data_IF_665239124040
#
_entry.id   IF_665239124040
#
_cell.length_a   1.000
_cell.length_b   1.000
_cell.length_c   1.000
_cell.angle_alpha   90.00
_cell.angle_beta   90.00
_cell.angle_gamma   90.00
#
_symmetry.space_group_name_H-M   'P 1'
#
loop_
_entity.id
_entity.type
_entity.pdbx_description
1 polymer ?
#
# COMPACT_ATOMS: atom_id res chain seq x y z
N UNK A 1 9.27 -15.12 3.21
CA UNK A 1 9.04 -13.81 3.55
C UNK A 1 8.45 -13.25 4.73
N UNK A 2 8.54 -12.25 5.14
CA UNK A 2 7.55 -11.91 6.44
C UNK A 2 7.39 -10.05 5.64
N UNK A 3 6.45 -9.78 5.77
CA UNK A 3 6.13 -8.28 6.49
C UNK A 3 5.32 -7.90 7.38
N UNK A 4 5.36 -6.66 8.11
CA UNK A 4 5.01 -6.23 8.82
C UNK A 4 4.85 -4.59 9.28
N UNK A 5 3.92 -4.13 10.12
CA UNK A 5 4.00 -2.97 10.30
C UNK A 5 3.33 -1.94 9.37
N UNK A 6 2.49 -2.64 8.36
CA UNK A 6 1.60 -1.94 6.90
C UNK A 6 1.04 -1.10 7.77
N UNK A 7 1.08 0.34 7.19
CA UNK A 7 0.64 1.68 7.39
C UNK A 7 0.59 2.63 6.76
N UNK A 8 -0.11 3.61 7.08
CA UNK A 8 -0.68 5.16 5.80
C UNK A 8 -0.08 5.84 6.62
N UNK A 9 0.41 6.96 6.63
CA UNK A 9 0.50 8.12 7.08
C UNK A 9 0.21 9.32 6.19
N UNK A 10 -0.45 10.53 6.04
CA UNK A 10 -1.22 10.74 6.77
C UNK A 10 -2.43 9.71 7.00
N UNK A 11 -3.13 9.31 8.01
CA UNK A 11 -4.61 8.78 8.07
C UNK A 11 -5.18 9.49 9.17
N UNK A 12 -6.18 9.85 8.99
CA UNK A 12 -7.11 10.11 7.69
C UNK A 12 -6.30 11.12 6.53
N UNK A 13 -6.44 10.13 5.83
CA UNK A 13 -6.44 11.09 4.41
C UNK A 13 -7.01 12.27 3.97
N UNK A 14 -6.07 13.59 3.58
CA UNK A 14 -7.39 14.80 2.70
C UNK A 14 -6.49 14.81 1.52
N UNK A 15 -5.39 14.74 1.40
CA UNK A 15 -4.84 15.11 0.33
C UNK A 15 -4.05 14.02 -0.56
N UNK A 16 -3.12 13.11 0.44
CA UNK A 16 -2.36 12.72 0.30
C UNK A 16 -1.64 11.53 1.35
N UNK A 17 -1.19 10.55 0.82
CA UNK A 17 -0.82 9.72 1.95
C UNK A 17 0.00 8.42 1.54
N UNK A 18 1.02 8.41 2.21
CA UNK A 18 2.47 7.65 2.16
C UNK A 18 2.07 5.88 3.01
N UNK A 19 2.26 4.68 1.78
CA UNK A 19 2.41 3.78 2.33
C UNK A 19 3.43 3.24 2.26
N UNK A 20 3.89 2.42 4.13
CA UNK A 20 4.45 1.52 4.12
C UNK A 20 4.73 0.58 4.68
N UNK A 21 6.09 -0.56 4.79
CA UNK A 21 5.84 -1.57 5.82
C UNK A 21 7.16 -1.92 6.02
N UNK A 22 7.54 -2.82 6.55
CA UNK A 22 8.48 -3.70 6.82
C UNK A 22 8.30 -5.12 6.63
N UNK A 23 10.27 -5.13 6.19
CA UNK A 23 10.06 -6.75 5.79
C UNK A 23 11.33 -7.14 6.33
N UNK A 24 11.54 -8.66 6.02
CA UNK A 24 13.08 -9.60 6.20
C UNK A 24 14.00 -9.31 5.59
N UNK A 25 13.84 -9.17 4.18
CA UNK A 25 14.46 -9.14 2.54
C UNK A 25 14.92 -7.50 2.36
N UNK A 26 16.03 -7.27 3.66
CA UNK A 26 16.72 -6.05 3.07
C UNK A 26 17.44 -6.46 1.89
N UNK A 27 18.40 -5.84 0.80
CA UNK A 27 19.12 -5.77 0.04
C UNK A 27 18.26 -6.50 -1.30
N UNK A 28 16.84 -6.41 -1.77
CA UNK A 28 16.42 -7.31 -2.30
C UNK A 28 15.57 -6.52 -3.24
N UNK A 29 15.36 -6.79 -4.54
CA UNK A 29 14.06 -5.89 -5.02
C UNK A 29 12.73 -6.86 -5.15
N UNK A 30 11.67 -5.70 -4.43
CA UNK A 30 10.44 -5.78 -4.24
C UNK A 30 9.93 -5.42 -4.97
N UNK A 31 8.53 -6.36 -5.61
CA UNK A 31 7.37 -6.41 -6.42
C UNK A 31 6.34 -5.91 -5.68
N UNK A 32 6.05 -4.97 -5.15
CA UNK A 32 5.07 -4.72 -4.84
C UNK A 32 3.73 -4.29 -5.21
N UNK A 33 2.02 -4.90 -4.51
CA UNK A 33 1.02 -4.62 -5.37
C UNK A 33 -0.01 -4.11 -4.21
N UNK A 34 -0.44 -2.92 -4.43
CA UNK A 34 -1.57 -2.58 -3.74
C UNK A 34 -2.73 -2.27 -3.79
N UNK A 35 -3.26 -2.62 -3.56
CA UNK A 35 -5.17 -2.74 -3.53
C UNK A 35 -5.77 -2.13 -2.26
N UNK A 36 -6.64 -0.94 -2.71
CA UNK A 36 -7.45 -0.20 -2.31
C UNK A 36 -9.09 -1.42 -2.36
N UNK A 37 -9.52 -1.06 -1.09
CA UNK A 37 -11.21 -1.92 -1.42
C UNK A 37 -12.06 -0.75 -0.82
N UNK A 38 -13.39 -0.67 -0.96
CA UNK A 38 -14.38 -0.24 -0.34
C UNK A 38 -15.17 -1.13 0.65
N UNK A 39 -15.81 -0.96 1.45
CA UNK A 39 -16.40 -1.64 2.88
C UNK A 39 -17.68 -2.75 1.88
N UNK A 40 -17.43 -2.96 0.53
CA UNK A 40 -18.34 -3.63 0.35
C UNK A 40 -17.69 -4.96 -0.45
N UNK A 41 -16.09 -4.64 -0.36
CA UNK A 41 -14.89 -5.88 -0.78
C UNK A 41 -14.83 -5.67 -1.98
N UNK A 42 -15.15 -4.12 -2.78
CA UNK A 42 -15.45 -3.98 -4.18
C UNK A 42 -13.55 -3.45 -4.53
N UNK A 43 -12.92 -3.43 -5.41
CA UNK A 43 -11.62 -3.43 -5.36
C UNK A 43 -11.79 -1.46 -6.44
N UNK A 44 -11.22 -0.48 -5.77
CA UNK A 44 -11.41 0.10 -6.38
C UNK A 44 -10.03 1.26 -6.90
N UNK A 45 -9.26 0.49 -6.84
CA UNK A 45 -7.56 0.86 -6.77
C UNK A 45 -6.55 0.00 -6.52
N UNK A 46 -5.48 -0.08 -7.96
CA UNK A 46 -4.80 -1.21 -7.86
C UNK A 46 -3.39 -0.56 -8.54
N UNK A 47 -2.73 -0.31 -7.95
CA UNK A 47 -1.24 0.19 -8.58
C UNK A 47 -0.40 -0.78 -8.01
N UNK A 48 0.51 -0.83 -9.00
CA UNK A 48 2.21 -1.73 -8.72
C UNK A 48 3.42 -0.67 -8.72
N UNK A 49 4.34 -1.09 -7.99
CA UNK A 49 5.67 -0.61 -7.61
C UNK A 49 6.49 -1.43 -7.46
N UNK A 50 8.14 -1.25 -7.65
CA UNK A 50 8.90 -2.05 -7.56
C UNK A 50 9.97 -1.00 -6.17
N UNK A 51 10.38 -1.54 -4.88
CA UNK A 51 11.16 -0.95 -4.14
C UNK A 51 12.66 -1.70 -4.45
N UNK A 52 13.92 -1.49 -4.25
CA UNK A 52 15.05 -1.46 -4.04
C UNK A 52 15.64 -1.22 -3.14
N UNK A 53 15.01 -0.69 -2.00
CA UNK A 53 15.69 -0.51 -0.60
C UNK A 53 16.49 -1.80 -0.33
N UNK A 54 17.67 -0.88 -0.11
CA UNK A 54 19.09 -1.84 1.26
C UNK A 54 18.01 -2.02 2.63
N UNK A 55 17.43 -1.51 3.12
CA UNK A 55 17.03 -1.68 4.72
C UNK A 55 16.13 -2.44 4.59
N UNK A 56 14.84 -3.36 5.64
CA UNK A 56 13.73 -3.52 6.03
C UNK A 56 12.62 -2.56 6.22
N UNK A 57 12.77 -1.59 5.91
CA UNK A 57 11.51 -0.24 5.56
C UNK A 57 11.41 -0.24 4.05
N UNK A 58 10.74 -0.37 3.38
CA UNK A 58 10.78 0.29 2.19
C UNK A 58 10.40 1.85 2.17
N UNK A 59 10.93 2.05 0.72
CA UNK A 59 10.17 3.39 0.63
C UNK A 59 9.32 3.73 0.57
N UNK A 60 8.49 4.99 1.41
CA UNK A 60 7.26 5.32 1.17
C UNK A 60 6.85 5.32 -0.35
N UNK A 61 5.48 4.97 -0.35
CA UNK A 61 4.89 4.86 -1.93
C UNK A 61 4.13 5.89 -1.53
N UNK A 62 3.99 7.11 -2.95
CA UNK A 62 2.96 7.82 -2.80
C UNK A 62 1.46 7.72 -3.51
N UNK A 63 0.52 8.16 -2.56
CA UNK A 63 -0.86 8.44 -3.15
C UNK A 63 -1.51 9.60 -2.88
N UNK A 64 -2.21 10.21 -3.98
CA UNK A 64 -3.01 11.10 -3.90
C UNK A 64 -4.10 11.05 -3.80
N UNK A 65 -4.55 9.94 -3.18
CA UNK A 65 -6.38 9.82 -2.71
C UNK A 65 -7.38 9.82 -4.31
N UNK A 66 -6.59 9.34 -5.50
CA UNK A 66 -7.14 9.26 -6.55
C UNK A 66 -7.69 7.82 -7.52
N UNK A 67 -8.75 7.45 -8.18
CA UNK A 67 -8.67 6.26 -8.71
C UNK A 67 -7.90 6.26 -9.72
N UNK A 68 -8.09 5.04 -10.61
CA UNK A 68 -7.41 5.02 -12.15
C UNK A 68 -7.76 6.29 -12.98
N UNK A 69 -8.83 6.77 -12.67
CA UNK A 69 -9.60 8.12 -14.03
C UNK A 69 -9.31 9.26 -13.29
N UNK A 70 -8.07 9.45 -12.48
CA UNK A 70 -7.79 10.66 -11.39
C UNK A 70 -9.34 11.35 -10.45
N UNK A 71 -9.99 10.55 -10.44
CA UNK A 71 -10.99 11.11 -9.54
C UNK A 71 -10.37 10.69 -7.79
N UNK A 72 -10.97 11.79 -7.43
CA UNK A 72 -10.79 11.50 -5.77
C UNK A 72 -11.37 10.64 -5.10
N UNK A 73 -11.44 9.73 -4.31
CA UNK A 73 -12.20 8.69 -3.85
C UNK A 73 -13.37 9.30 -2.82
N UNK A 74 -14.14 8.85 -2.40
CA UNK A 74 -15.73 9.35 -1.80
C UNK A 74 -14.65 9.59 -0.33
N UNK A 75 -15.06 10.11 0.64
CA UNK A 75 -15.22 10.50 1.99
C UNK A 75 -15.81 8.83 2.31
N UNK A 76 -14.77 8.18 3.64
CA UNK A 76 -15.19 7.12 3.78
C UNK A 76 -14.07 5.77 4.51
N UNK A 77 -14.57 4.78 4.77
CA UNK A 77 -13.41 3.84 5.32
C UNK A 77 -13.16 2.87 4.19
N UNK A 78 -12.14 2.29 4.03
CA UNK A 78 -11.67 1.71 2.91
C UNK A 78 -10.71 0.54 3.21
N UNK A 79 -10.23 -0.47 2.97
CA UNK A 79 -9.18 -1.31 3.84
C UNK A 79 -8.63 -1.23 2.05
N UNK A 80 -7.38 -1.59 3.12
CA UNK A 80 -6.22 -2.02 1.52
C UNK A 80 -5.03 -3.10 1.85
N UNK A 81 -4.91 -3.51 1.08
CA UNK A 81 -4.32 -4.94 0.96
C UNK A 81 -2.71 -4.73 0.52
N UNK A 82 -1.92 -4.92 0.81
CA UNK A 82 -0.12 -4.85 0.31
C UNK A 82 0.37 -6.31 -0.07
N UNK A 83 0.59 -6.72 -0.93
CA UNK A 83 1.43 -7.77 -1.25
C UNK A 83 2.92 -7.82 -2.14
N UNK A 84 3.57 -8.16 -1.48
CA UNK A 84 5.05 -8.23 -1.83
C UNK A 84 5.45 -9.02 -2.44
N UNK A 85 6.32 -9.18 -3.12
CA UNK A 85 6.98 -10.69 -3.57
C UNK A 85 8.59 -10.13 -4.03
N UNK A 86 9.53 -11.04 -3.61
CA UNK A 86 10.63 -11.05 -3.38
C UNK A 86 11.62 -11.63 -4.57
N UNK A 87 13.00 -11.65 -5.00
CA UNK A 87 13.39 -12.03 -6.44
C UNK A 87 13.23 -13.52 -6.29
N UNK A 88 12.85 -13.96 -5.67
CA UNK A 88 13.11 -15.86 -4.97
C UNK A 88 11.43 -16.09 -5.40
N UNK A 89 10.71 -15.51 -5.75
CA UNK A 89 9.32 -15.27 -5.81
C UNK A 89 8.48 -15.56 -4.48
N UNK A 90 9.00 -15.49 -3.32
CA UNK A 90 8.21 -15.68 -2.25
C UNK A 90 7.36 -14.34 -1.95
N UNK A 91 6.48 -14.78 -1.52
CA UNK A 91 5.13 -13.86 -1.13
C UNK A 91 4.76 -13.64 0.26
N UNK A 92 4.28 -12.34 0.58
CA UNK A 92 3.80 -12.27 1.81
C UNK A 92 3.01 -10.74 1.30
N UNK A 93 1.90 -10.76 2.77
CA UNK A 93 0.92 -9.51 2.50
C UNK A 93 0.55 -9.40 3.49
N UNK A 94 -0.20 -8.07 3.91
CA UNK A 94 -0.75 -7.14 5.04
C UNK A 94 -1.91 -6.23 4.12
N UNK A 95 -2.67 -6.35 5.60
CA UNK A 95 -3.72 -5.26 5.12
C UNK A 95 -3.66 -4.44 6.19
N UNK A 96 -4.40 -3.20 6.38
CA UNK A 96 -5.18 -2.38 7.44
C UNK A 96 -6.18 -1.36 6.32
N UNK A 97 -6.33 -0.70 7.29
CA UNK A 97 -7.71 0.51 7.14
C UNK A 97 -7.27 1.52 7.04
N UNK A 98 -7.94 2.71 6.37
CA UNK A 98 -7.52 3.78 5.96
C UNK A 98 -8.92 4.61 6.09
N UNK A 99 -8.83 5.89 6.28
CA UNK A 99 -9.82 6.57 6.20
C UNK A 99 -10.06 8.13 5.34
N UNK A 100 -10.64 8.24 4.42
CA UNK A 100 -10.45 9.09 3.41
C UNK A 100 -11.74 9.95 4.21
N UNK A 101 -11.21 12.18 4.77
CA UNK A 101 -12.15 12.72 5.05
C UNK A 101 -12.19 14.01 4.22
N UNK A 102 -11.89 13.70 2.45
CA UNK A 102 -12.04 14.71 2.03
C UNK A 102 -13.12 14.96 1.18
#
# INVERSE_FOLDING_TARGET
>A
MVIEGVRNYPNPVTDYTYFVFNHNKADSELEITLDIFDLSGRNVVTFKQFDTSTSFTINPIYWDGTNGNGMFLRKGIYIYRIIAKDNAGKIASGSNKLVILK
#
